data_IF_888788971687
#
_entry.id   IF_888788971687
#
_cell.length_a   1.000
_cell.length_b   1.000
_cell.length_c   1.000
_cell.angle_alpha   90.00
_cell.angle_beta   90.00
_cell.angle_gamma   90.00
#
_symmetry.space_group_name_H-M   'P 1'
#
loop_
_entity.id
_entity.type
_entity.pdbx_description
1 polymer ?
#
# COMPACT_ATOMS: atom_id res chain seq x y z
N UNK A 1 -24.80 19.43 -4.03
CA UNK A 1 -23.93 20.89 -3.59
C UNK A 1 -24.35 21.95 -2.72
N UNK A 2 -26.16 22.10 -2.48
CA UNK A 2 -26.58 23.15 -1.42
C UNK A 2 -26.74 22.30 -0.32
N UNK A 3 -26.87 20.98 -0.27
CA UNK A 3 -26.78 19.94 1.38
C UNK A 3 -25.71 19.92 1.87
N UNK A 4 -24.05 19.97 1.22
CA UNK A 4 -23.16 19.34 1.48
C UNK A 4 -22.73 20.68 2.07
N UNK A 5 -22.76 21.93 1.92
CA UNK A 5 -22.17 23.15 1.95
C UNK A 5 -23.41 23.31 3.00
N UNK A 6 -24.91 23.19 3.55
CA UNK A 6 -25.13 23.73 4.46
C UNK A 6 -25.23 22.74 5.75
N UNK A 7 -24.49 20.94 4.83
CA UNK A 7 -23.96 20.41 6.59
C UNK A 7 -22.57 20.81 6.82
N UNK A 8 -21.64 21.15 5.95
CA UNK A 8 -20.45 21.87 6.01
C UNK A 8 -20.50 23.39 7.46
N UNK A 9 -21.21 23.82 7.06
CA UNK A 9 -21.82 25.71 7.44
C UNK A 9 -22.75 24.87 9.16
N UNK A 10 -23.59 24.26 9.36
CA UNK A 10 -24.17 23.07 10.68
C UNK A 10 -22.90 22.66 11.40
N UNK A 11 -21.91 22.32 10.63
CA UNK A 11 -20.81 21.18 11.26
C UNK A 11 -19.73 22.33 12.02
N UNK A 12 -19.69 23.65 11.11
CA UNK A 12 -18.59 24.88 11.89
C UNK A 12 -19.78 25.67 12.83
N UNK A 13 -20.78 25.48 12.90
CA UNK A 13 -21.72 26.39 13.67
C UNK A 13 -21.78 25.85 15.08
N UNK A 14 -21.81 24.05 14.84
CA UNK A 14 -21.62 23.38 16.32
C UNK A 14 -20.50 23.01 16.90
N UNK A 15 -19.20 23.07 16.37
CA UNK A 15 -18.07 22.68 16.42
C UNK A 15 -16.94 23.93 16.08
N UNK A 16 -16.92 25.41 16.61
CA UNK A 16 -16.29 26.54 16.21
C UNK A 16 -15.09 26.40 16.69
N UNK A 17 -14.73 25.86 17.85
CA UNK A 17 -13.42 25.72 18.10
C UNK A 17 -13.11 23.89 18.84
N UNK A 18 -12.88 23.32 17.27
CA UNK A 18 -12.61 22.38 17.21
C UNK A 18 -10.67 22.59 17.00
N UNK A 19 -10.41 21.87 18.34
CA UNK A 19 -8.50 22.31 18.54
C UNK A 19 -7.81 21.43 17.26
N UNK A 20 -7.02 21.73 17.01
CA UNK A 20 -5.97 21.04 16.06
C UNK A 20 -5.64 19.61 16.10
N UNK A 21 -5.42 19.49 17.45
CA UNK A 21 -5.46 17.99 18.05
C UNK A 21 -6.52 16.64 17.62
N UNK A 22 -7.62 17.40 17.70
CA UNK A 22 -8.78 16.33 17.37
C UNK A 22 -8.90 16.45 15.77
N UNK A 23 -9.16 17.44 15.28
CA UNK A 23 -8.37 17.08 13.35
C UNK A 23 -7.28 16.02 13.39
N UNK A 24 -6.12 16.46 13.66
CA UNK A 24 -5.12 15.34 13.33
C UNK A 24 -5.53 14.10 13.92
N UNK A 25 -6.39 13.70 14.97
CA UNK A 25 -6.58 12.60 15.69
C UNK A 25 -7.50 11.62 14.47
N UNK A 26 -8.62 12.53 14.19
CA UNK A 26 -9.64 12.03 13.24
C UNK A 26 -8.88 11.86 11.74
N UNK A 27 -8.52 12.57 11.45
CA UNK A 27 -7.63 12.61 10.08
C UNK A 27 -6.77 11.59 9.38
N UNK A 28 -5.64 12.30 10.72
CA UNK A 28 -4.12 10.72 10.40
C UNK A 28 -4.22 9.99 11.47
N UNK A 29 -4.23 10.52 12.61
CA UNK A 29 -4.21 8.91 13.66
C UNK A 29 -5.04 7.82 13.61
N UNK A 30 -6.41 8.06 13.51
CA UNK A 30 -7.80 6.96 13.51
C UNK A 30 -7.35 6.02 12.17
N UNK A 31 -7.14 6.54 11.07
CA UNK A 31 -7.38 5.95 9.62
C UNK A 31 -5.97 5.35 9.89
N UNK A 32 -4.88 5.71 10.49
CA UNK A 32 -3.53 4.89 10.45
C UNK A 32 -3.34 3.99 11.16
N UNK A 33 -4.41 3.93 12.55
CA UNK A 33 -3.76 3.00 13.19
C UNK A 33 -5.50 1.82 12.29
N UNK A 34 -6.47 2.43 12.12
CA UNK A 34 -7.18 1.58 11.38
C UNK A 34 -6.25 0.57 10.52
N UNK A 35 -5.56 0.93 9.26
CA UNK A 35 -5.31 0.61 8.50
C UNK A 35 -3.86 -0.49 9.08
N UNK A 36 -3.16 -0.15 10.05
CA UNK A 36 -2.12 -1.31 10.73
C UNK A 36 -2.92 -2.37 11.37
N UNK A 37 -4.21 -2.02 11.90
CA UNK A 37 -4.71 -2.94 12.57
C UNK A 37 -5.77 -4.06 11.60
N UNK A 38 -5.63 -3.46 10.35
CA UNK A 38 -6.47 -4.43 9.46
C UNK A 38 -5.16 -4.98 8.93
N UNK A 39 -4.13 -4.52 8.64
CA UNK A 39 -3.10 -5.17 7.58
C UNK A 39 -2.23 -6.17 8.62
N UNK A 40 -2.10 -5.81 10.11
CA UNK A 40 -1.25 -6.86 10.64
C UNK A 40 -2.62 -8.36 11.01
N UNK A 41 -3.80 -7.53 11.48
CA UNK A 41 -5.16 -8.62 12.35
C UNK A 41 -5.65 -8.77 10.84
N UNK A 42 -6.33 -8.38 9.83
CA UNK A 42 -7.45 -8.29 8.63
C UNK A 42 -7.28 -10.06 8.68
N UNK A 43 -6.30 -10.81 8.18
CA UNK A 43 -6.57 -12.45 8.30
C UNK A 43 -7.72 -12.87 9.62
N UNK A 44 -6.96 -12.17 10.26
CA UNK A 44 -7.60 -12.66 11.74
C UNK A 44 -9.09 -12.25 12.04
N UNK A 45 -9.38 -10.96 11.55
CA UNK A 45 -10.42 -10.32 11.60
C UNK A 45 -11.55 -10.57 10.85
N UNK A 46 -11.28 -11.28 10.26
CA UNK A 46 -12.02 -11.52 8.94
C UNK A 46 -12.32 -13.19 9.31
N UNK A 47 -12.20 -13.87 10.00
CA UNK A 47 -11.91 -15.26 10.63
C UNK A 47 -12.20 -16.42 9.52
N UNK A 48 -11.78 -16.10 8.08
CA UNK A 48 -11.71 -17.19 7.02
C UNK A 48 -13.14 -16.96 6.30
N UNK A 49 -13.71 -16.03 7.02
CA UNK A 49 -15.30 -15.92 6.44
C UNK A 49 -15.55 -15.07 5.20
N UNK A 50 -14.80 -14.09 5.04
CA UNK A 50 -14.85 -12.81 4.00
C UNK A 50 -13.58 -12.82 3.39
N UNK A 51 -12.13 -13.83 3.26
CA UNK A 51 -10.87 -13.72 3.02
C UNK A 51 -10.87 -15.07 1.80
N UNK A 52 -10.48 -14.70 0.34
CA UNK A 52 -9.44 -15.48 -0.47
C UNK A 52 -9.27 -16.43 0.22
N UNK A 53 -9.03 -18.03 0.25
CA UNK A 53 -8.76 -19.03 0.07
C UNK A 53 -7.51 -19.51 -0.49
N UNK A 54 -6.21 -19.66 0.05
CA UNK A 54 -4.58 -19.77 -0.17
C UNK A 54 -4.25 -20.80 -0.30
N UNK A 55 -3.70 -21.51 -1.38
CA UNK A 55 -3.13 -22.71 -1.87
C UNK A 55 -1.32 -22.16 -1.70
N UNK A 56 -0.51 -22.60 -1.28
CA UNK A 56 0.90 -22.25 -0.84
C UNK A 56 1.77 -23.12 -0.62
N UNK A 57 2.31 -23.48 -1.69
CA UNK A 57 3.33 -24.72 -1.99
C UNK A 57 3.99 -25.24 -0.65
N UNK A 58 4.48 -23.97 -0.38
CA UNK A 58 5.19 -24.27 1.43
C UNK A 58 4.38 -24.92 2.76
N UNK A 59 3.32 -24.77 2.69
CA UNK A 59 2.60 -24.81 3.62
C UNK A 59 1.71 -26.20 3.37
N UNK A 60 1.45 -26.55 2.39
CA UNK A 60 0.47 -27.39 1.36
C UNK A 60 1.29 -29.08 0.55
N UNK A 61 2.58 -28.72 0.86
CA UNK A 61 3.57 -29.76 0.40
C UNK A 61 4.29 -30.27 1.74
N UNK A 62 4.04 -31.68 2.23
CA UNK A 62 5.00 -31.98 3.47
C UNK A 62 6.73 -32.11 2.87
N UNK A 63 7.37 -31.27 3.73
CA UNK A 63 8.48 -30.54 3.47
C UNK A 63 9.75 -31.60 3.85
N UNK A 64 9.45 -32.58 4.93
CA UNK A 64 9.92 -33.29 6.01
C UNK A 64 10.30 -34.70 4.97
N UNK A 65 8.96 -35.48 4.87
CA UNK A 65 8.99 -36.65 4.15
C UNK A 65 9.24 -36.43 2.95
N UNK A 66 10.11 -37.28 1.90
CA UNK A 66 10.29 -36.96 0.54
C UNK A 66 9.33 -37.80 -0.16
N UNK A 67 8.98 -38.90 0.61
CA UNK A 67 7.97 -39.40 -0.94
C UNK A 67 6.66 -39.32 -0.32
N UNK A 68 5.92 -38.05 0.47
CA UNK A 68 4.68 -37.74 0.35
C UNK A 68 4.88 -36.41 -0.11
N UNK A 69 6.34 -35.75 0.00
CA UNK A 69 6.90 -34.57 -0.97
C UNK A 69 6.59 -34.69 -2.52
N UNK A 70 7.14 -35.51 -2.96
CA UNK A 70 7.25 -36.24 -3.99
C UNK A 70 5.79 -36.54 -4.62
N UNK A 71 4.90 -37.38 -4.07
CA UNK A 71 3.28 -37.08 -4.26
C UNK A 71 3.07 -35.48 -4.61
N UNK A 72 3.06 -34.84 -3.45
CA UNK A 72 2.36 -33.30 -3.51
C UNK A 72 3.02 -32.63 -4.40
N UNK A 73 4.37 -32.93 -5.17
CA UNK A 73 5.36 -32.15 -6.16
C UNK A 73 4.25 -32.81 -7.49
N UNK A 74 3.86 -33.55 -7.33
CA UNK A 74 3.02 -34.73 -8.65
C UNK A 74 1.94 -33.90 -8.86
N UNK A 75 1.50 -33.31 -7.51
CA UNK A 75 -0.05 -32.70 -7.87
C UNK A 75 -0.18 -31.60 -8.20
N UNK A 76 0.99 -31.08 -8.17
CA UNK A 76 0.69 -28.89 -8.47
C UNK A 76 0.31 -28.61 -9.64
N UNK A 77 0.62 -29.44 -10.80
CA UNK A 77 0.13 -28.92 -12.04
C UNK A 77 -1.21 -29.03 -11.77
N UNK A 78 -1.95 -30.09 -11.01
CA UNK A 78 -3.63 -30.04 -11.04
C UNK A 78 -3.91 -29.24 -10.63
N UNK A 79 -3.42 -28.90 -8.97
CA UNK A 79 -4.07 -27.54 -8.10
C UNK A 79 -3.59 -26.34 -9.02
N UNK A 80 -2.62 -25.78 -9.67
CA UNK A 80 -2.50 -24.56 -10.57
C UNK A 80 -3.55 -24.66 -11.48
N UNK A 81 -3.53 -25.78 -12.14
CA UNK A 81 -4.74 -25.35 -13.37
C UNK A 81 -6.42 -25.16 -13.16
N UNK A 82 -6.73 -25.93 -11.71
CA UNK A 82 -7.67 -25.87 -10.87
C UNK A 82 -8.01 -24.50 -10.04
N UNK A 83 -6.72 -23.41 -9.96
CA UNK A 83 -7.54 -22.32 -8.98
C UNK A 83 -7.90 -21.44 -9.49
N UNK A 84 -8.40 -20.55 -9.24
CA UNK A 84 -9.47 -19.50 -9.52
C UNK A 84 -8.85 -17.98 -10.10
N UNK A 85 -7.85 -17.91 -9.51
CA UNK A 85 -6.67 -16.87 -9.76
C UNK A 85 -5.49 -17.36 -9.35
N UNK A 86 -4.09 -16.65 -9.95
CA UNK A 86 -2.65 -17.06 -9.76
C UNK A 86 -2.09 -15.83 -8.73
N UNK A 87 -1.97 -15.58 -7.69
CA UNK A 87 -1.01 -14.83 -7.17
C UNK A 87 0.73 -14.74 -7.36
N UNK A 88 1.04 -13.51 -8.49
CA UNK A 88 2.79 -13.99 -8.74
C UNK A 88 3.08 -12.81 -7.71
N UNK A 89 4.14 -13.10 -6.74
CA UNK A 89 5.06 -12.04 -6.23
C UNK A 89 6.10 -12.39 -6.54
N UNK A 90 5.97 -11.33 -7.54
CA UNK A 90 7.40 -11.22 -8.52
C UNK A 90 8.44 -10.00 -8.07
N UNK A 91 9.72 -11.19 -8.11
CA UNK A 91 11.31 -10.44 -7.36
C UNK A 91 12.09 -10.49 -9.23
N UNK A 92 13.40 -10.18 -9.10
CA UNK A 92 14.15 -9.94 -9.81
C UNK A 92 14.34 -11.70 -10.76
N UNK A 93 14.16 -12.28 -9.35
CA UNK A 93 14.81 -14.37 -9.67
C UNK A 93 13.51 -14.71 -10.52
N UNK A 94 12.52 -13.78 -10.09
CA UNK A 94 11.00 -14.88 -10.45
C UNK A 94 11.01 -15.96 -11.69
N UNK A 95 11.46 -14.73 -13.08
CA UNK A 95 11.44 -15.59 -14.15
C UNK A 95 12.82 -16.68 -14.34
N UNK A 96 13.99 -16.12 -13.35
CA UNK A 96 14.92 -17.13 -13.53
C UNK A 96 14.28 -18.68 -13.19
N UNK A 97 13.30 -18.76 -12.21
CA UNK A 97 12.93 -20.05 -11.53
C UNK A 97 11.82 -20.50 -12.01
N UNK A 98 12.70 -21.92 -12.80
CA UNK A 98 11.71 -23.33 -13.67
C UNK A 98 10.07 -23.45 -13.16
N UNK A 99 10.34 -23.77 -11.77
CA UNK A 99 9.17 -24.04 -11.63
C UNK A 99 7.99 -22.81 -11.34
N UNK A 100 8.91 -21.98 -11.24
CA UNK A 100 7.58 -20.41 -11.04
C UNK A 100 7.11 -20.51 -12.58
N UNK A 101 7.97 -20.64 -13.50
CA UNK A 101 7.44 -20.33 -14.91
C UNK A 101 6.79 -21.37 -15.36
N UNK A 102 6.69 -22.73 -14.72
CA UNK A 102 6.00 -23.61 -15.02
C UNK A 102 4.67 -23.70 -14.66
N UNK A 103 4.25 -23.11 -13.53
CA UNK A 103 2.94 -22.74 -12.82
C UNK A 103 2.40 -22.06 -13.41
N UNK A 104 3.14 -20.87 -13.78
CA UNK A 104 2.84 -19.16 -14.44
C UNK A 104 2.40 -20.11 -16.32
N UNK A 105 2.91 -21.22 -16.97
CA UNK A 105 2.29 -21.20 -18.05
C UNK A 105 1.13 -22.65 -18.30
N UNK A 106 1.24 -22.95 -17.23
CA UNK A 106 0.24 -23.85 -16.44
C UNK A 106 -1.56 -23.11 -16.60
N UNK A 107 -1.36 -22.06 -15.38
CA UNK A 107 -2.88 -21.68 -14.99
C UNK A 107 -2.55 -20.49 -16.44
N UNK A 108 -1.53 -20.31 -17.19
CA UNK A 108 -1.82 -19.53 -17.98
C UNK A 108 -2.79 -20.01 -19.00
N UNK A 109 -2.30 -21.69 -19.69
CA UNK A 109 -3.22 -22.23 -20.80
C UNK A 109 -4.24 -22.36 -20.25
N UNK A 110 -4.73 -22.34 -18.67
CA UNK A 110 -6.24 -23.20 -18.28
C UNK A 110 -7.07 -21.97 -18.29
N UNK A 111 -6.72 -20.95 -17.96
CA UNK A 111 -7.32 -20.02 -16.96
C UNK A 111 -7.26 -18.37 -17.66
N UNK A 112 -5.69 -17.87 -18.66
CA UNK A 112 -5.44 -17.20 -19.23
C UNK A 112 -5.41 -15.98 -18.21
N UNK A 113 -4.94 -14.26 -19.08
CA UNK A 113 -4.21 -13.77 -17.89
C UNK A 113 -5.58 -12.88 -17.16
N UNK A 114 -6.59 -12.66 -17.33
CA UNK A 114 -8.15 -12.55 -16.44
C UNK A 114 -7.39 -11.88 -15.33
N UNK A 115 -7.10 -13.70 -14.55
CA UNK A 115 -7.15 -14.02 -13.24
C UNK A 115 -5.91 -14.34 -12.93
N UNK A 116 -5.05 -13.49 -13.57
CA UNK A 116 -3.25 -13.91 -13.04
C UNK A 116 -3.29 -11.96 -12.15
N UNK A 117 -2.58 -12.47 -11.06
CA UNK A 117 -2.39 -10.93 -10.72
C UNK A 117 -0.45 -11.34 -10.21
N UNK A 118 -0.07 -10.40 -11.21
CA UNK A 118 1.67 -9.93 -10.70
C UNK A 118 1.42 -9.01 -9.93
N UNK A 119 2.44 -9.23 -8.70
CA UNK A 119 2.39 -8.17 -7.39
C UNK A 119 3.98 -8.08 -7.31
N UNK A 120 4.58 -6.78 -7.36
CA UNK A 120 6.27 -6.39 -7.24
C UNK A 120 6.04 -6.81 -5.64
N UNK A 121 7.44 -7.11 -5.26
CA UNK A 121 7.66 -7.32 -3.73
C UNK A 121 8.12 -6.06 -3.22
N UNK A 122 8.71 -4.92 -4.36
CA UNK A 122 9.32 -3.74 -3.21
C UNK A 122 8.16 -2.95 -3.60
N UNK A 123 6.76 -3.17 -3.55
CA UNK A 123 5.69 -2.55 -3.89
C UNK A 123 5.42 -1.80 -1.80
N UNK A 124 5.04 -3.10 -1.19
CA UNK A 124 4.98 -3.59 0.60
C UNK A 124 5.59 -2.22 0.81
N UNK A 125 7.09 -2.52 0.83
CA UNK A 125 7.95 -1.65 1.80
C UNK A 125 8.22 -0.09 0.82
N UNK A 126 7.83 -0.25 -0.41
CA UNK A 126 7.17 1.52 -0.70
C UNK A 126 6.70 1.84 -0.04
N UNK A 127 5.38 1.73 0.16
CA UNK A 127 3.69 1.96 0.94
C UNK A 127 4.14 2.10 2.01
N UNK A 128 4.28 1.29 2.88
CA UNK A 128 4.91 1.59 4.35
C UNK A 128 5.97 2.54 4.48
N UNK A 129 7.16 2.51 3.90
CA UNK A 129 8.10 3.97 4.05
C UNK A 129 7.62 4.57 4.13
N UNK A 130 6.73 5.32 2.67
CA UNK A 130 6.07 6.38 2.42
C UNK A 130 4.88 6.85 3.40
N UNK A 131 4.35 6.07 3.96
CA UNK A 131 3.17 6.15 4.70
C UNK A 131 4.06 6.49 6.24
N UNK A 132 5.34 5.60 6.52
CA UNK A 132 5.74 6.18 7.79
C UNK A 132 6.12 7.59 7.75
N UNK A 133 6.88 7.76 6.43
CA UNK A 133 7.58 9.09 6.93
C UNK A 133 6.42 10.32 6.29
N UNK A 134 5.59 10.22 5.35
CA UNK A 134 4.35 11.50 5.45
C UNK A 134 3.14 10.98 6.49
N UNK A 135 3.23 10.42 7.76
CA UNK A 135 3.04 10.40 9.14
C UNK A 135 3.62 10.77 10.15
N UNK A 136 5.43 10.51 10.16
CA UNK A 136 5.97 11.75 11.04
C UNK A 136 6.23 12.88 10.69
N UNK A 137 6.38 13.33 9.62
CA UNK A 137 6.30 14.81 8.97
C UNK A 137 5.22 15.40 9.44
N UNK A 138 3.85 15.23 9.68
CA UNK A 138 2.59 14.85 9.79
C UNK A 138 2.70 15.93 11.32
N UNK A 139 2.98 15.08 11.95
CA UNK A 139 3.55 14.70 13.07
C UNK A 139 4.35 15.73 13.98
N UNK A 140 5.22 15.71 13.23
CA UNK A 140 5.91 16.92 13.30
C UNK A 140 5.67 18.66 13.43
N UNK A 141 5.10 18.76 12.24
CA UNK A 141 3.86 19.92 11.63
C UNK A 141 3.27 20.41 12.96
N UNK A 142 2.56 19.41 13.25
CA UNK A 142 1.57 19.46 14.42
C UNK A 142 2.31 19.96 15.80
N UNK A 143 3.40 19.38 16.43
CA UNK A 143 4.40 19.78 17.84
C UNK A 143 4.95 21.06 17.31
N UNK A 144 5.73 21.33 15.79
CA UNK A 144 6.24 22.79 16.02
C UNK A 144 5.11 23.99 15.99
N UNK A 145 4.26 23.09 15.28
CA UNK A 145 2.79 24.77 15.03
C UNK A 145 2.13 24.92 16.90
N UNK A 146 2.31 23.58 17.91
CA UNK A 146 2.01 24.12 18.91
C UNK A 146 2.91 25.15 19.67
N UNK A 147 3.86 24.68 19.77
CA UNK A 147 5.38 25.12 20.30
C UNK A 147 5.78 26.75 20.00
N UNK A 148 5.10 26.97 18.90
CA UNK A 148 5.45 28.61 18.16
C UNK A 148 4.24 29.20 18.21
N UNK A 149 3.35 30.06 19.57
CA UNK A 149 2.23 30.71 19.76
C UNK A 149 2.65 31.76 18.63
N UNK A 150 3.38 32.27 18.33
CA UNK A 150 3.74 33.41 16.68
C UNK A 150 2.96 33.05 15.46
N UNK A 151 3.05 32.14 15.43
CA UNK A 151 1.90 31.36 14.28
C UNK A 151 0.72 30.85 14.66
N UNK A 152 0.54 30.64 15.82
CA UNK A 152 -0.56 31.10 16.60
C UNK A 152 -2.69 30.35 15.61
N UNK A 153 -1.89 29.92 14.90
CA UNK A 153 -3.09 28.60 14.19
C UNK A 153 -4.50 28.53 15.16
N UNK A 154 -4.45 28.65 16.37
CA UNK A 154 -5.22 28.36 17.73
C UNK A 154 -5.95 29.93 17.94
N UNK A 155 -5.19 31.31 17.14
CA UNK A 155 -5.71 32.41 17.76
C UNK A 155 -7.10 32.96 17.04
N UNK A 156 -8.19 32.43 17.46
CA UNK A 156 -9.85 32.66 16.57
C UNK A 156 -9.56 34.46 16.75
N UNK A 157 -8.76 35.34 17.53
CA UNK A 157 -8.84 36.70 18.18
C UNK A 157 -8.91 37.23 16.65
N UNK A 158 -8.32 37.11 15.65
CA UNK A 158 -8.24 37.96 14.61
C UNK A 158 -9.04 37.46 13.37
N UNK A 159 -10.48 36.26 14.24
CA UNK A 159 -11.09 35.95 12.75
C UNK A 159 -12.83 35.99 13.35
N UNK A 160 -12.73 36.54 14.77
CA UNK A 160 -13.50 36.88 14.75
C UNK A 160 -14.44 38.34 14.36
N UNK A 161 -13.89 38.75 13.68
CA UNK A 161 -14.57 39.94 13.16
C UNK A 161 -15.51 39.83 11.40
N UNK A 162 -15.08 38.89 11.00
CA UNK A 162 -16.20 38.19 9.73
C UNK A 162 -17.22 37.66 9.66
N UNK A 163 -18.19 38.77 10.15
CA UNK A 163 -19.89 38.17 10.06
C UNK A 163 -19.97 38.28 8.55
N UNK A 164 -20.56 37.16 8.17
CA UNK A 164 -21.42 36.35 7.36
C UNK A 164 -21.65 35.32 6.50
N UNK A 165 -20.38 34.43 6.21
CA UNK A 165 -20.40 33.46 5.36
C UNK A 165 -19.66 32.35 6.45
N UNK A 166 -19.26 30.61 6.33
CA UNK A 166 -18.76 30.36 6.98
C UNK A 166 -17.68 29.33 5.89
N UNK A 167 -18.02 29.76 4.25
CA UNK A 167 -16.93 29.61 3.15
C UNK A 167 -16.03 30.68 3.26
N UNK A 168 -16.45 31.93 3.65
CA UNK A 168 -15.47 33.16 3.44
C UNK A 168 -14.86 32.64 5.22
N UNK A 169 -14.99 32.81 5.85
CA UNK A 169 -14.18 31.83 7.35
C UNK A 169 -13.37 30.90 7.05
N UNK A 170 -13.65 29.90 6.34
CA UNK A 170 -12.66 28.64 5.95
C UNK A 170 -11.74 28.57 4.98
N UNK A 171 -12.20 29.73 4.40
CA UNK A 171 -11.31 30.05 2.82
C UNK A 171 -9.93 31.00 3.82
N UNK A 172 -10.33 31.99 4.64
CA UNK A 172 -9.41 33.08 5.18
C UNK A 172 -8.55 32.07 6.23
N UNK A 173 -9.08 31.08 7.32
CA UNK A 173 -8.62 30.29 7.86
C UNK A 173 -7.58 28.99 6.94
N UNK A 174 -7.71 28.72 5.96
CA UNK A 174 -7.13 27.98 4.79
C UNK A 174 -5.86 28.75 4.53
N UNK A 175 -6.10 29.68 3.90
CA UNK A 175 -5.35 30.78 3.09
C UNK A 175 -3.84 31.50 4.40
N UNK A 176 -4.52 31.39 5.65
CA UNK A 176 -3.38 31.71 7.45
C UNK A 176 -2.51 30.41 7.10
N UNK A 177 -3.34 29.53 7.24
CA UNK A 177 -2.74 27.93 7.23
C UNK A 177 -1.77 27.94 5.68
N UNK A 178 -2.22 28.41 4.56
CA UNK A 178 -0.81 27.87 3.93
C UNK A 178 -0.03 29.06 3.70
N UNK A 179 -0.14 30.23 4.54
CA UNK A 179 1.08 31.12 4.80
C UNK A 179 1.76 30.81 5.60
N UNK A 180 1.34 30.12 6.35
CA UNK A 180 2.22 29.88 7.74
C UNK A 180 2.93 28.11 7.37
N UNK A 181 2.30 27.45 6.41
CA UNK A 181 3.40 26.29 6.06
C UNK A 181 4.30 26.33 5.12
N UNK A 182 4.25 27.59 4.59
CA UNK A 182 5.63 27.68 4.17
C UNK A 182 6.92 27.84 4.92
N UNK A 183 6.55 28.15 6.39
CA UNK A 183 7.49 27.28 7.06
C UNK A 183 8.17 26.25 7.70
N UNK A 184 6.66 25.20 7.23
CA UNK A 184 7.06 24.22 7.65
C UNK A 184 7.11 23.15 6.53
N UNK A 185 7.39 23.82 5.60
CA UNK A 185 8.19 22.45 4.07
C UNK A 185 9.06 21.91 3.96
N UNK A 186 10.02 22.59 5.00
CA UNK A 186 11.03 21.87 5.59
C UNK A 186 10.66 20.01 6.19
N UNK A 187 9.85 20.20 6.64
CA UNK A 187 9.10 19.09 7.66
C UNK A 187 8.15 18.00 6.31
N UNK A 188 8.11 18.53 4.87
CA UNK A 188 7.55 18.15 3.82
C UNK A 188 8.43 17.31 3.11
N UNK A 189 9.83 17.80 2.54
CA UNK A 189 10.86 17.69 2.04
C UNK A 189 11.57 16.29 1.90
N UNK A 190 11.55 15.75 3.63
CA UNK A 190 12.08 14.40 3.58
C UNK A 190 10.70 13.46 2.94
N UNK A 191 9.58 13.28 3.19
CA UNK A 191 8.38 12.54 2.61
C UNK A 191 8.62 12.74 1.21
N UNK A 192 8.95 13.82 0.33
CA UNK A 192 8.33 13.83 -0.73
C UNK A 192 10.14 13.96 -1.68
N UNK A 193 10.84 13.58 -1.18
CA UNK A 193 12.05 12.98 -1.33
C UNK A 193 12.66 11.82 -1.59
N UNK A 194 12.17 11.04 -0.43
CA UNK A 194 12.05 9.33 -0.46
C UNK A 194 10.86 9.05 -1.38
N UNK A 195 9.75 10.13 -1.52
CA UNK A 195 8.95 9.73 -2.61
C UNK A 195 8.86 9.45 -4.21
N UNK A 196 10.10 10.92 -4.51
CA UNK A 196 10.47 10.98 -5.77
C UNK A 196 11.42 9.38 -5.90
N UNK A 197 12.31 9.53 -4.91
CA UNK A 197 13.15 8.30 -4.92
C UNK A 197 12.84 6.83 -4.93
N UNK A 198 11.40 6.84 -4.09
CA UNK A 198 10.63 5.53 -4.04
C UNK A 198 9.34 5.53 -5.64
N UNK A 199 9.50 6.61 -6.00
CA UNK A 199 8.80 6.21 -7.12
C UNK A 199 9.73 6.07 -8.27
N UNK A 200 10.70 6.25 -8.64
CA UNK A 200 11.75 5.82 -9.46
C UNK A 200 12.26 4.66 -9.38
N UNK A 201 12.58 3.88 -8.07
CA UNK A 201 12.68 2.74 -7.83
C UNK A 201 11.67 1.67 -8.24
N UNK A 202 10.51 2.34 -8.23
CA UNK A 202 9.14 1.76 -8.98
C UNK A 202 9.07 1.71 -10.39
N UNK A 203 9.80 2.75 -10.88
CA UNK A 203 9.65 2.47 -12.62
C UNK A 203 10.65 1.62 -12.88
N UNK A 204 11.91 1.78 -12.18
CA UNK A 204 13.33 0.69 -12.74
C UNK A 204 12.61 -0.61 -12.75
N UNK A 205 11.91 -1.06 -11.10
CA UNK A 205 11.00 -1.97 -11.47
C UNK A 205 10.30 -2.58 -12.24
N UNK A 206 9.50 -1.65 -12.59
CA UNK A 206 8.31 -2.22 -13.84
C UNK A 206 9.24 -2.64 -15.23
N UNK A 207 10.06 -1.93 -15.32
CA UNK A 207 11.30 -1.72 -16.54
C UNK A 207 11.97 -2.81 -16.82
N UNK A 208 12.51 -3.24 -14.95
CA UNK A 208 13.49 -4.52 -14.54
C UNK A 208 11.92 -5.60 -15.26
N UNK A 209 10.99 -5.62 -14.97
CA UNK A 209 9.95 -6.11 -14.52
C UNK A 209 9.64 -6.90 -16.63
N UNK A 210 9.33 -5.47 -17.04
CA UNK A 210 8.74 -5.99 -18.33
C UNK A 210 10.19 -6.54 -19.55
N UNK A 211 11.33 -6.33 -19.20
CA UNK A 211 12.94 -6.58 -19.53
C UNK A 211 12.84 -8.46 -19.34
N UNK A 212 12.72 -8.53 -17.78
CA UNK A 212 12.59 -9.89 -17.78
C UNK A 212 11.89 -11.10 -18.70
N UNK A 213 10.29 -9.90 -18.71
CA UNK A 213 9.27 -10.69 -19.26
C UNK A 213 9.72 -11.31 -21.32
N UNK A 214 10.19 -9.80 -21.02
CA UNK A 214 11.00 -10.03 -22.70
C UNK A 214 11.86 -10.36 -22.89
N UNK A 215 13.03 -11.23 -22.35
CA UNK A 215 14.18 -11.43 -22.35
C UNK A 215 14.09 -13.40 -21.96
N UNK A 216 12.62 -13.54 -21.31
CA UNK A 216 12.38 -14.66 -20.79
C UNK A 216 12.74 -16.32 -21.80
N UNK A 217 13.54 -17.12 -21.54
CA UNK A 217 13.44 -18.20 -21.88
C UNK A 217 13.51 -19.60 -21.38
N UNK A 218 12.19 -20.63 -21.15
CA UNK A 218 12.52 -21.44 -20.50
C UNK A 218 13.80 -22.30 -20.44
N UNK A 219 14.48 -22.33 -21.35
CA UNK A 219 15.54 -23.44 -21.28
C UNK A 219 17.05 -22.30 -20.61
N UNK A 220 16.83 -21.37 -20.52
CA UNK A 220 17.59 -20.50 -19.58
C UNK A 220 16.90 -20.71 -17.84
N UNK A 221 15.95 -20.72 -17.82
CA UNK A 221 15.43 -21.09 -16.31
C UNK A 221 16.09 -21.91 -15.50
N UNK A 222 16.59 -21.67 -14.00
CA UNK A 222 17.28 -22.09 -13.00
C UNK A 222 16.29 -23.38 -12.34
N UNK A 223 17.00 -24.27 -12.19
CA UNK A 223 16.32 -25.11 -11.51
C UNK A 223 17.26 -25.83 -10.30
N UNK A 224 16.51 -25.75 -9.11
CA UNK A 224 17.17 -26.23 -7.65
C UNK A 224 17.31 -28.02 -7.66
N UNK A 225 16.64 -28.78 -8.16
CA UNK A 225 16.70 -30.14 -8.85
C UNK A 225 16.93 -30.03 -10.12
N UNK A 226 18.13 -30.73 -11.05
CA UNK A 226 18.31 -30.46 -12.36
C UNK A 226 17.32 -31.71 -12.92
N UNK A 227 17.47 -33.02 -11.80
CA UNK A 227 16.18 -33.86 -12.60
C UNK A 227 14.70 -33.44 -12.63
N UNK A 228 14.32 -32.65 -12.08
CA UNK A 228 13.15 -31.72 -12.14
C UNK A 228 12.78 -30.78 -13.65
N UNK A 229 14.02 -30.78 -14.09
CA UNK A 229 14.15 -30.30 -15.69
C UNK A 229 13.36 -31.48 -16.42
N UNK A 230 14.04 -32.63 -16.29
CA UNK A 230 13.42 -33.75 -17.16
C UNK A 230 11.54 -33.89 -17.27
N UNK A 231 11.04 -33.51 -16.25
CA UNK A 231 9.58 -33.82 -15.88
C UNK A 231 9.14 -32.42 -16.71
N UNK A 232 9.76 -31.27 -16.19
CA UNK A 232 9.31 -29.77 -17.45
C UNK A 232 9.42 -29.56 -18.59
N UNK A 233 10.68 -30.45 -19.44
CA UNK A 233 11.23 -29.62 -20.89
C UNK A 233 10.95 -31.00 -21.41
#
# INVERSE_FOLDING_TARGET
MLASVVLSEIFMLICPEVSIHVVFWFLLDFPVVVFFLVFFFGQHLACGLWGPRFWVDRLCVDQTDETTKAEGIAGLPTIVANSSELLVLWDKSYFERLWCNFELSIFFKGNGLKNLRLVPLWLTPWLLTTMLLSYVSARLVAVFTESEPSFGVNDTSKLSGVAGSALLFGLKRFCGYAAASQAYLCFCLPPIMVGIVSFQKKLDGHRDMLESMKSFDVRNAKCTVENDRLVIE
#
